data_IF_197814056574
#
_entry.id   IF_197814056574
#
_cell.length_a   1.000
_cell.length_b   1.000
_cell.length_c   1.000
_cell.angle_alpha   90.00
_cell.angle_beta   90.00
_cell.angle_gamma   90.00
#
_symmetry.space_group_name_H-M   'P 1'
#
loop_
_entity.id
_entity.type
_entity.pdbx_description
1 polymer ?
#
# COMPACT_ATOMS: atom_id res chain seq x y z
N UNK A 1 -19.64 7.20 -7.38
CA UNK A 1 -18.86 6.26 -7.48
C UNK A 1 -17.81 6.19 -8.00
N UNK A 2 -16.51 6.22 -6.69
CA UNK A 2 -15.29 5.83 -6.90
C UNK A 2 -15.17 4.32 -7.97
N UNK A 3 -14.79 3.64 -8.93
CA UNK A 3 -15.04 2.43 -9.79
C UNK A 3 -13.66 1.92 -9.51
N UNK A 4 -14.25 0.44 -8.66
CA UNK A 4 -12.61 -0.18 -8.99
C UNK A 4 -12.96 -1.21 -10.43
N UNK A 5 -11.87 -1.45 -10.74
CA UNK A 5 -11.42 -1.90 -11.80
C UNK A 5 -10.55 -3.48 -12.15
N UNK A 6 -10.54 -4.16 -13.01
CA UNK A 6 -9.72 -5.25 -12.85
C UNK A 6 -8.65 -4.74 -13.65
N UNK A 7 -7.29 -4.27 -12.88
CA UNK A 7 -6.17 -4.47 -14.14
C UNK A 7 -5.20 -5.41 -14.25
N UNK A 8 -5.09 -6.43 -14.16
CA UNK A 8 -4.36 -7.84 -14.44
C UNK A 8 -5.50 -8.84 -13.82
N UNK A 9 -5.65 -10.32 -14.49
CA UNK A 9 -5.80 -11.24 -14.09
C UNK A 9 -4.80 -12.42 -14.58
N UNK A 10 -4.33 -13.68 -13.64
CA UNK A 10 -4.14 -14.41 -14.05
C UNK A 10 -4.36 -15.41 -13.46
N UNK A 11 -3.64 -16.79 -13.48
CA UNK A 11 -4.30 -18.21 -13.80
C UNK A 11 -4.44 -18.34 -12.02
N UNK A 12 -4.02 -17.78 -11.07
CA UNK A 12 -3.71 -18.01 -9.85
C UNK A 12 -4.26 -16.77 -8.49
N UNK A 13 -4.59 -15.41 -9.50
CA UNK A 13 -4.69 -14.36 -9.00
C UNK A 13 -5.45 -13.25 -9.79
N UNK A 14 -6.03 -12.05 -9.45
CA UNK A 14 -6.85 -11.04 -9.91
C UNK A 14 -6.49 -9.58 -9.10
N UNK A 15 -5.63 -8.95 -10.29
CA UNK A 15 -5.12 -7.50 -9.42
C UNK A 15 -6.37 -6.24 -10.04
N UNK A 16 -6.74 -6.01 -8.92
CA UNK A 16 -7.59 -4.38 -9.20
C UNK A 16 -6.73 -3.32 -8.80
N UNK A 17 -7.14 -2.81 -9.52
CA UNK A 17 -6.86 -1.23 -9.41
C UNK A 17 -7.84 -0.11 -9.08
N UNK A 18 -7.86 0.19 -7.58
CA UNK A 18 -8.09 0.68 -6.58
C UNK A 18 -8.20 2.50 -6.69
N UNK A 19 -9.61 3.39 -7.20
CA UNK A 19 -9.31 4.77 -7.48
C UNK A 19 -8.71 5.27 -5.53
N UNK A 20 -7.86 5.80 -5.60
CA UNK A 20 -7.38 6.66 -4.06
C UNK A 20 -8.23 7.96 -4.23
N UNK A 21 -8.67 8.34 -3.04
CA UNK A 21 -9.16 9.55 -2.68
C UNK A 21 -8.48 10.49 -1.84
N UNK A 22 -8.02 11.42 -2.15
CA UNK A 22 -7.03 12.65 -1.39
C UNK A 22 -8.29 12.79 -0.25
N UNK A 23 -7.12 12.40 1.03
CA UNK A 23 -7.63 13.55 1.73
C UNK A 23 -7.10 14.56 2.30
N UNK A 24 -5.56 14.87 1.02
CA UNK A 24 -4.84 16.08 0.95
C UNK A 24 -4.58 16.99 -0.22
N UNK A 25 -5.69 18.22 -0.24
CA UNK A 25 -5.95 18.51 -1.39
C UNK A 25 -3.84 19.19 -1.97
N UNK A 26 -3.09 18.79 -1.66
CA UNK A 26 -1.70 18.52 -1.85
C UNK A 26 -1.41 17.75 -2.82
N UNK A 27 -2.16 16.20 -2.04
CA UNK A 27 -1.47 15.31 -2.90
C UNK A 27 -2.53 14.05 -3.85
N UNK A 28 -2.22 14.89 -5.18
CA UNK A 28 -3.63 14.55 -6.57
C UNK A 28 -3.57 13.20 -6.92
N UNK A 29 -4.64 12.66 -5.91
CA UNK A 29 -4.86 11.24 -6.11
C UNK A 29 -4.39 10.71 -7.31
N UNK A 30 -4.76 11.23 -8.55
CA UNK A 30 -4.51 10.91 -10.02
C UNK A 30 -3.61 10.68 -10.49
N UNK A 31 -2.16 11.16 -9.67
CA UNK A 31 -0.56 11.40 -9.44
C UNK A 31 -0.59 9.32 -9.43
N UNK A 32 -1.49 9.29 -8.26
CA UNK A 32 -1.05 7.65 -7.98
C UNK A 32 -1.46 6.36 -8.62
N UNK A 33 -1.32 5.32 -8.54
CA UNK A 33 -1.73 4.30 -9.20
C UNK A 33 -2.08 3.08 -7.56
N UNK A 34 -2.69 2.87 -6.86
CA UNK A 34 -3.04 1.60 -5.88
C UNK A 34 -3.60 0.80 -6.60
N UNK A 35 -2.49 -0.52 -6.62
CA UNK A 35 -2.82 -1.80 -7.11
C UNK A 35 -3.26 -3.48 -6.06
N UNK A 36 -4.32 -3.61 -6.30
CA UNK A 36 -4.35 -4.91 -5.36
C UNK A 36 -4.76 -6.46 -5.44
N UNK A 37 -3.52 -7.25 -5.24
CA UNK A 37 -3.37 -8.25 -5.97
C UNK A 37 -4.22 -9.30 -5.00
N UNK A 38 -5.30 -9.89 -5.26
CA UNK A 38 -5.83 -11.02 -4.34
C UNK A 38 -5.76 -12.31 -4.91
N UNK A 39 -5.50 -13.52 -4.19
CA UNK A 39 -5.46 -14.87 -4.38
C UNK A 39 -6.66 -15.23 -4.71
N UNK A 40 -6.95 -16.16 -5.80
CA UNK A 40 -8.24 -16.65 -5.89
C UNK A 40 -8.79 -17.81 -5.35
N UNK A 41 -7.84 -18.79 -5.00
CA UNK A 41 -7.95 -19.70 -3.67
C UNK A 41 -8.31 -19.32 -2.45
N UNK A 42 -7.70 -18.27 -2.35
CA UNK A 42 -7.46 -18.21 -0.59
C UNK A 42 -8.94 -17.06 -0.30
N UNK A 43 -8.79 -16.34 -1.60
CA UNK A 43 -10.04 -14.91 -1.33
C UNK A 43 -9.93 -13.97 -0.35
N UNK A 44 -7.84 -13.82 -0.57
CA UNK A 44 -7.50 -13.06 0.39
C UNK A 44 -6.35 -11.95 -0.46
N UNK A 45 -5.93 -11.30 0.35
CA UNK A 45 -4.63 -10.17 -0.25
C UNK A 45 -3.43 -11.06 -0.35
N UNK A 46 -2.82 -10.57 -1.45
CA UNK A 46 -1.08 -11.24 -1.56
C UNK A 46 -0.77 -9.88 -1.48
N UNK A 47 -0.90 -8.47 -1.96
CA UNK A 47 0.17 -7.77 -2.68
C UNK A 47 -0.68 -6.33 -2.46
N UNK A 48 -0.28 -5.28 -2.40
CA UNK A 48 -0.62 -4.05 -2.07
C UNK A 48 0.05 -3.06 -2.80
N UNK A 49 0.22 -2.27 -3.57
CA UNK A 49 1.42 -1.67 -4.08
C UNK A 49 0.83 -0.09 -4.40
N UNK A 50 1.22 0.82 -4.03
CA UNK A 50 1.00 2.59 -4.12
C UNK A 50 1.87 2.83 -4.80
N UNK A 51 2.05 3.35 -5.93
CA UNK A 51 2.91 3.93 -6.94
C UNK A 51 2.88 5.66 -7.46
N UNK A 52 3.12 6.24 -7.51
CA UNK A 52 3.63 7.58 -7.46
C UNK A 52 3.65 7.41 -9.54
N UNK A 53 2.45 7.97 -10.02
CA UNK A 53 2.29 7.53 -11.88
C UNK A 53 3.48 8.31 -12.55
N UNK A 54 3.30 9.80 -12.05
CA UNK A 54 4.01 10.71 -12.57
C UNK A 54 4.61 12.28 -11.33
N UNK A 55 5.74 12.24 -11.69
CA UNK A 55 6.78 13.65 -10.90
C UNK A 55 5.29 14.84 -11.01
N UNK A 56 5.12 15.30 -9.61
CA UNK A 56 4.40 16.50 -9.68
C UNK A 56 5.43 17.47 -8.58
N UNK A 57 4.85 18.67 -8.86
CA UNK A 57 4.73 20.48 -7.93
C UNK A 57 4.02 20.24 -6.81
N UNK A 58 4.80 20.24 -5.18
CA UNK A 58 4.18 20.60 -4.32
C UNK A 58 4.33 22.30 -3.82
N UNK A 59 3.53 23.13 -3.97
CA UNK A 59 3.78 24.85 -3.72
C UNK A 59 4.66 25.38 -4.33
N UNK A 60 4.88 24.92 -5.61
CA UNK A 60 5.49 25.31 -6.54
C UNK A 60 7.50 25.14 -6.81
N UNK A 61 7.97 24.79 -5.47
CA UNK A 61 8.68 24.61 -5.05
C UNK A 61 9.46 23.06 -4.91
N UNK A 62 8.71 22.37 -4.41
CA UNK A 62 9.07 20.88 -4.08
C UNK A 62 8.85 19.98 -4.80
N UNK A 63 9.89 19.48 -6.06
CA UNK A 63 9.43 18.38 -6.81
C UNK A 63 9.17 16.86 -6.01
N UNK A 64 8.32 16.46 -6.30
CA UNK A 64 8.17 14.98 -6.25
C UNK A 64 8.13 14.07 -6.77
N UNK A 65 9.21 13.30 -7.04
CA UNK A 65 9.89 12.26 -8.29
C UNK A 65 9.16 10.78 -8.01
N UNK A 66 9.48 10.42 -6.81
CA UNK A 66 9.06 8.75 -6.40
C UNK A 66 8.15 9.02 -5.38
N UNK A 67 6.75 8.26 -5.27
CA UNK A 67 6.66 7.59 -4.00
C UNK A 67 6.21 6.23 -4.77
N UNK A 68 6.48 5.30 -3.47
CA UNK A 68 5.94 4.18 -3.27
C UNK A 68 6.11 3.21 -1.77
N UNK A 69 4.63 2.46 -1.64
CA UNK A 69 4.75 1.57 -0.65
C UNK A 69 4.62 0.28 -1.21
N UNK A 70 4.65 -0.75 -0.70
CA UNK A 70 4.26 -2.01 -1.11
C UNK A 70 3.96 -2.90 0.24
N UNK A 71 2.83 -3.78 0.53
CA UNK A 71 2.59 -4.52 1.49
C UNK A 71 2.29 -5.49 1.12
N UNK A 72 3.06 -6.91 1.68
CA UNK A 72 2.79 -7.95 1.23
C UNK A 72 2.35 -8.65 2.25
N UNK A 73 1.46 -10.14 1.88
CA UNK A 73 0.39 -10.40 2.92
C UNK A 73 0.63 -11.73 3.16
N UNK A 74 0.41 -12.74 4.06
CA UNK A 74 0.61 -14.42 4.44
C UNK A 74 -0.77 -14.75 4.86
N UNK A 75 -1.51 -15.95 4.30
CA UNK A 75 -2.74 -16.42 4.72
C UNK A 75 -1.45 -17.49 5.69
N UNK A 76 -1.84 -17.60 6.95
CA UNK A 76 -1.12 -18.74 7.96
C UNK A 76 -2.31 -19.60 8.44
N UNK A 77 -3.56 -19.16 8.66
CA UNK A 77 -4.37 -20.36 9.14
C UNK A 77 -5.65 -19.47 8.22
N UNK A 78 -6.08 -20.63 6.87
CA UNK A 78 -7.04 -20.09 6.43
C UNK A 78 -8.55 -19.28 7.03
N UNK A 79 -9.15 -19.92 8.47
CA UNK A 79 -9.76 -19.14 8.90
C UNK A 79 -9.96 -17.61 9.75
N UNK A 80 -8.34 -17.20 9.46
CA UNK A 80 -8.13 -15.79 9.75
C UNK A 80 -7.57 -14.63 8.66
N UNK A 81 -7.89 -13.90 8.82
CA UNK A 81 -7.14 -12.69 7.74
C UNK A 81 -6.01 -12.81 7.45
N UNK A 82 -5.49 -12.61 6.36
CA UNK A 82 -4.12 -12.33 5.66
C UNK A 82 -3.21 -11.36 6.52
N UNK A 83 -1.71 -11.83 7.49
CA UNK A 83 -1.08 -10.97 7.82
C UNK A 83 0.14 -10.15 7.35
N UNK A 84 -0.16 -9.07 7.22
CA UNK A 84 1.46 -8.52 6.70
C UNK A 84 2.39 -9.34 7.11
N UNK A 85 3.59 -9.38 6.40
CA UNK A 85 4.41 -9.96 6.84
C UNK A 85 5.60 -9.11 6.05
N UNK A 86 5.58 -8.17 5.30
CA UNK A 86 6.32 -7.04 5.18
C UNK A 86 5.64 -6.00 4.32
N UNK A 87 6.47 -4.72 4.77
CA UNK A 87 5.92 -3.22 4.36
C UNK A 87 7.43 -2.64 3.98
N UNK A 88 7.22 -2.20 2.49
CA UNK A 88 8.52 -1.51 2.12
C UNK A 88 7.31 -0.17 2.03
N UNK A 89 8.27 1.00 2.08
CA UNK A 89 8.00 2.36 1.59
C UNK A 89 9.54 2.98 1.10
N UNK A 90 9.25 4.12 0.10
CA UNK A 90 10.07 4.73 -0.56
C UNK A 90 9.63 6.22 -0.78
N UNK A 91 10.12 7.09 -0.98
CA UNK A 91 9.65 8.42 -1.14
C UNK A 91 11.24 9.48 -1.95
N UNK A 92 10.78 10.01 -2.73
CA UNK A 92 12.07 10.88 -3.60
C UNK A 92 11.57 12.29 -3.72
N UNK A 93 11.96 13.45 -3.34
CA UNK A 93 11.89 14.91 -4.09
C UNK A 93 13.33 15.23 -4.34
N UNK A 94 12.81 16.97 -4.88
CA UNK A 94 13.92 17.60 -4.66
C UNK A 94 13.34 19.10 -4.94
N UNK A 95 14.44 19.79 -4.08
CA UNK A 95 13.85 21.62 -3.46
C UNK A 95 14.87 22.36 -4.08
N UNK A 96 15.07 23.19 -5.01
CA UNK A 96 15.73 23.76 -6.05
C UNK A 96 16.69 23.25 -5.77
N UNK A 97 17.22 22.23 -6.86
CA UNK A 97 18.66 22.01 -6.93
C UNK A 97 18.75 20.71 -5.93
N UNK A 98 18.59 20.80 -4.34
CA UNK A 98 18.86 19.68 -3.77
C UNK A 98 17.86 18.07 -3.85
N UNK A 99 18.35 17.25 -3.62
CA UNK A 99 17.87 15.92 -4.13
C UNK A 99 17.92 14.95 -2.33
N UNK A 100 16.59 14.68 -2.39
CA UNK A 100 16.30 14.05 -1.11
C UNK A 100 15.62 12.35 -1.14
N UNK A 101 16.33 11.53 -0.99
CA UNK A 101 15.61 9.92 -1.06
C UNK A 101 14.96 9.32 0.06
N UNK A 102 14.76 8.60 0.51
CA UNK A 102 14.08 7.77 1.74
C UNK A 102 13.81 7.07 0.95
N UNK A 103 13.88 5.49 1.80
CA UNK A 103 13.69 4.00 1.86
C UNK A 103 13.59 3.31 3.24
N UNK A 104 12.47 2.44 3.45
CA UNK A 104 12.04 2.25 4.74
C UNK A 104 11.62 0.61 4.60
N UNK A 105 12.04 -0.26 5.05
CA UNK A 105 11.64 -1.84 5.11
C UNK A 105 11.69 -2.35 6.38
N UNK A 106 10.09 -3.21 6.79
CA UNK A 106 9.98 -3.44 8.31
C UNK A 106 9.25 -4.91 7.58
N UNK A 107 9.89 -6.00 7.91
CA UNK A 107 9.71 -7.22 8.10
C UNK A 107 8.49 -7.62 9.13
N UNK A 108 7.96 -8.94 9.33
CA UNK A 108 7.01 -9.44 10.07
C UNK A 108 8.45 -9.20 11.49
N UNK A 109 8.92 -9.96 11.01
CA UNK A 109 9.59 -9.89 12.15
C UNK A 109 10.09 -8.80 13.59
N UNK A 110 9.99 -7.52 13.06
CA UNK A 110 10.11 -6.32 13.34
C UNK A 110 8.78 -5.53 13.98
N UNK A 111 7.35 -6.71 13.77
CA UNK A 111 6.25 -6.22 14.51
C UNK A 111 6.52 -6.73 16.04
N UNK A 112 5.90 -5.93 16.84
CA UNK A 112 5.95 -5.80 18.27
C UNK A 112 4.36 -7.04 18.21
N UNK A 113 4.90 -8.00 18.85
CA UNK A 113 4.27 -9.13 19.57
C UNK A 113 2.90 -8.16 20.52
N UNK A 114 1.72 -8.26 19.97
CA UNK A 114 0.71 -8.04 21.51
C UNK A 114 0.39 -9.16 21.74
N UNK A 115 -0.10 -8.89 23.08
CA UNK A 115 -1.01 -9.95 23.53
C UNK A 115 -2.43 -9.92 22.95
N UNK A 116 -2.86 -11.04 22.34
CA UNK A 116 -4.30 -11.32 22.09
C UNK A 116 -5.32 -10.94 22.65
N UNK A 117 -6.52 -9.96 22.24
CA UNK A 117 -7.27 -9.15 23.11
C UNK A 117 -8.20 -10.42 23.56
N UNK A 118 -8.59 -10.73 24.60
CA UNK A 118 -9.10 -11.31 25.50
C UNK A 118 -10.63 -10.31 25.42
N UNK A 119 -11.81 -10.90 24.79
CA UNK A 119 -12.98 -10.27 25.55
C UNK A 119 -13.38 -10.29 26.94
N UNK A 120 -13.63 -9.21 27.37
CA UNK A 120 -14.40 -9.81 28.95
C UNK A 120 -15.38 -10.71 29.11
N UNK A 121 -15.00 -11.48 30.48
CA UNK A 121 -16.45 -12.52 30.00
C UNK A 121 -17.90 -11.65 30.59
N UNK A 122 -18.59 -11.46 29.47
CA UNK A 122 -20.22 -11.74 29.94
C UNK A 122 -20.85 -12.22 31.06
N UNK A 123 -20.61 -11.90 32.43
CA UNK A 123 -21.66 -12.50 33.46
C UNK A 123 -22.95 -11.86 32.89
#
# INVERSE_FOLDING_TARGET
MSDVRVFAEDAASIVFELPLRGTYAELSSDKFQALFRVNKAQRGFEEITIKLRAAFRVAGVAKVTDVGMGIRFRTFDPALAPQPVLLRARGAASLLLLKVSRSYEVARSDFLRVDPWRAPATD
#
